data_IF_802865107396
#
_entry.id   IF_802865107396
#
_cell.length_a   1.000
_cell.length_b   1.000
_cell.length_c   1.000
_cell.angle_alpha   90.00
_cell.angle_beta   90.00
_cell.angle_gamma   90.00
#
_symmetry.space_group_name_H-M   'P 1'
#
loop_
_entity.id
_entity.type
_entity.pdbx_description
1 polymer ?
#
# COMPACT_ATOMS: atom_id res chain seq x y z
N UNK A 1 -6.08 -15.31 0.11
CA UNK A 1 -6.41 -14.69 1.61
C UNK A 1 -7.11 -13.84 2.08
N UNK A 2 -6.93 -14.05 3.15
CA UNK A 2 -7.72 -13.55 4.09
C UNK A 2 -7.35 -11.88 4.32
N UNK A 3 -8.73 -11.19 3.96
CA UNK A 3 -8.68 -9.67 4.22
C UNK A 3 -7.95 -9.41 5.24
N UNK A 4 -6.59 -8.74 4.30
CA UNK A 4 -5.57 -8.40 4.95
C UNK A 4 -5.50 -6.07 5.37
N UNK A 5 -6.98 -6.26 5.40
CA UNK A 5 -7.59 -4.81 5.35
C UNK A 5 -6.74 -3.98 6.34
N UNK A 6 -6.46 -4.53 7.55
CA UNK A 6 -6.02 -3.74 8.71
C UNK A 6 -4.19 -3.55 8.75
N UNK A 7 -3.61 -4.55 7.78
CA UNK A 7 -1.97 -3.66 7.66
C UNK A 7 -1.55 -2.03 7.24
N UNK A 8 -2.48 -2.13 6.04
CA UNK A 8 -2.29 -1.13 5.76
C UNK A 8 -3.28 0.83 6.35
N UNK A 9 -2.43 1.58 7.08
CA UNK A 9 -3.15 2.15 7.82
C UNK A 9 -2.76 3.96 6.96
N UNK A 10 -4.19 4.73 6.52
CA UNK A 10 -4.14 5.90 6.11
C UNK A 10 -3.61 6.80 6.96
N UNK A 11 -3.18 8.21 6.42
CA UNK A 11 -2.51 9.10 7.44
C UNK A 11 -2.97 10.14 6.89
N UNK A 12 -3.88 11.43 7.74
CA UNK A 12 -4.38 12.15 7.16
C UNK A 12 -4.29 13.55 8.08
N UNK A 13 -3.26 13.46 9.02
CA UNK A 13 -2.80 14.03 9.67
C UNK A 13 -1.24 15.15 9.79
N UNK A 14 -0.99 14.38 8.60
CA UNK A 14 0.31 15.15 8.33
C UNK A 14 0.26 16.90 7.97
N UNK A 15 -0.04 17.23 7.41
CA UNK A 15 -1.02 18.76 6.62
C UNK A 15 -0.18 19.84 7.63
N UNK A 16 -0.81 19.86 9.11
CA UNK A 16 0.03 20.79 10.07
C UNK A 16 0.82 20.31 10.71
N UNK A 17 1.77 18.66 10.51
CA UNK A 17 2.74 18.64 11.03
C UNK A 17 4.11 18.95 9.85
N UNK A 18 3.83 18.37 9.35
CA UNK A 18 4.81 18.56 7.83
C UNK A 18 3.87 18.41 6.04
N UNK A 19 3.38 19.35 5.43
CA UNK A 19 3.00 19.25 4.48
C UNK A 19 3.82 18.36 3.37
N UNK A 20 3.14 17.65 2.42
CA UNK A 20 3.86 16.93 1.81
C UNK A 20 5.18 17.87 0.64
N UNK A 21 4.55 19.17 0.09
CA UNK A 21 5.44 20.41 -0.26
C UNK A 21 5.58 21.28 1.01
N UNK A 22 6.74 20.71 1.21
CA UNK A 22 7.59 21.81 2.68
C UNK A 22 9.12 22.22 1.98
N UNK A 23 9.46 23.34 2.98
CA UNK A 23 10.69 24.10 2.68
C UNK A 23 11.77 23.15 3.74
N UNK A 24 12.88 23.47 3.45
CA UNK A 24 13.65 23.36 4.61
C UNK A 24 13.71 23.59 5.79
N UNK A 25 12.94 25.22 6.01
CA UNK A 25 12.71 25.77 7.14
C UNK A 25 11.70 25.93 7.88
N UNK A 26 10.35 24.04 7.58
CA UNK A 26 9.72 23.99 8.03
C UNK A 26 9.86 23.26 9.24
N UNK A 27 10.32 23.74 10.03
CA UNK A 27 10.89 22.40 11.13
C UNK A 27 9.64 21.90 12.03
N UNK A 28 9.34 21.14 12.23
CA UNK A 28 8.22 20.43 12.83
C UNK A 28 8.43 20.26 14.29
N UNK A 29 7.72 20.93 15.14
CA UNK A 29 7.64 21.19 16.61
C UNK A 29 6.65 20.16 17.32
N UNK A 30 6.15 19.25 16.68
CA UNK A 30 5.44 18.26 17.57
C UNK A 30 5.69 17.03 16.24
N UNK A 31 5.25 15.64 16.40
CA UNK A 31 4.57 14.68 16.28
C UNK A 31 3.11 14.71 15.94
N UNK A 32 2.45 14.01 14.67
CA UNK A 32 1.55 13.79 14.75
C UNK A 32 0.56 12.54 15.36
N UNK A 33 -0.83 12.39 15.33
CA UNK A 33 -1.06 11.44 16.44
C UNK A 33 -1.16 9.95 15.37
N UNK A 34 -1.09 10.11 14.44
CA UNK A 34 -0.34 9.07 13.33
C UNK A 34 0.89 8.21 13.80
N UNK A 35 1.93 9.36 14.38
CA UNK A 35 3.08 8.98 14.15
C UNK A 35 3.49 8.50 15.95
N UNK A 36 2.19 8.71 16.98
CA UNK A 36 2.52 8.00 18.03
C UNK A 36 2.03 7.36 17.93
N UNK A 37 1.07 6.60 16.98
CA UNK A 37 0.36 5.58 16.95
C UNK A 37 1.21 4.45 16.21
N UNK A 38 1.69 4.91 15.14
CA UNK A 38 2.91 3.95 14.85
C UNK A 38 4.11 3.83 15.45
N UNK A 39 4.54 4.38 16.79
CA UNK A 39 5.64 4.19 17.55
C UNK A 39 5.06 3.27 18.49
N UNK A 40 3.69 3.15 18.81
CA UNK A 40 3.10 2.75 20.12
C UNK A 40 2.64 1.35 19.02
N UNK A 41 2.22 0.89 18.29
CA UNK A 41 2.39 -0.16 17.44
C UNK A 41 3.80 -0.81 17.37
N UNK A 42 4.63 -0.51 16.63
CA UNK A 42 5.94 -0.85 16.89
C UNK A 42 6.38 -1.75 18.31
N UNK A 43 5.89 -0.68 19.60
CA UNK A 43 6.38 -1.21 20.83
C UNK A 43 5.78 -2.39 21.06
N UNK A 44 4.56 -2.34 20.43
CA UNK A 44 3.39 -3.61 20.76
C UNK A 44 4.31 -4.75 20.10
N UNK A 45 4.08 -4.84 18.39
CA UNK A 45 5.20 -5.92 17.62
C UNK A 45 6.23 -6.30 18.39
N UNK A 46 7.12 -5.70 18.71
CA UNK A 46 8.44 -5.62 19.74
C UNK A 46 7.97 -6.60 20.57
N UNK A 47 6.84 -6.26 21.72
CA UNK A 47 6.90 -6.68 22.40
C UNK A 47 6.20 -8.45 22.12
N UNK A 48 5.26 -8.51 20.97
CA UNK A 48 4.52 -10.13 20.90
C UNK A 48 5.80 -10.42 20.37
N UNK A 49 6.67 -10.11 19.35
CA UNK A 49 7.85 -10.71 18.84
C UNK A 49 9.04 -11.51 19.58
N UNK A 50 8.79 -11.07 20.51
CA UNK A 50 9.97 -11.15 22.02
C UNK A 50 9.16 -12.68 22.71
N UNK A 51 7.84 -12.33 23.07
CA UNK A 51 6.75 -13.54 23.12
C UNK A 51 6.59 -14.55 22.19
N UNK A 52 7.31 -14.51 20.77
CA UNK A 52 7.38 -15.31 19.79
C UNK A 52 8.31 -15.94 19.79
N UNK A 53 9.32 -15.62 20.54
CA UNK A 53 10.56 -16.29 20.90
C UNK A 53 11.65 -15.62 19.90
N UNK A 54 11.10 -14.56 19.11
CA UNK A 54 12.14 -13.44 18.04
C UNK A 54 12.74 -12.63 19.10
N UNK A 55 13.42 -12.70 20.59
CA UNK A 55 13.86 -11.62 21.44
C UNK A 55 15.44 -11.67 20.68
N UNK A 56 16.13 -12.41 20.34
CA UNK A 56 17.40 -12.07 19.83
C UNK A 56 17.41 -11.80 18.08
N UNK A 57 16.41 -11.42 17.43
CA UNK A 57 16.09 -10.88 16.16
C UNK A 57 16.10 -9.70 15.90
N UNK A 58 16.67 -8.52 14.63
CA UNK A 58 16.56 -7.53 14.61
C UNK A 58 15.05 -7.01 14.56
N UNK A 59 14.67 -5.60 14.52
CA UNK A 59 13.49 -5.43 14.94
C UNK A 59 13.74 -3.95 14.20
N UNK A 60 12.81 -3.62 13.35
CA UNK A 60 13.08 -2.00 13.01
C UNK A 60 11.63 -1.21 12.90
N UNK A 61 11.57 0.16 13.33
CA UNK A 61 10.82 0.98 12.29
C UNK A 61 11.38 1.50 11.13
N UNK A 62 11.27 1.97 10.17
CA UNK A 62 10.87 3.17 9.01
C UNK A 62 10.74 4.61 9.29
N UNK A 63 11.16 5.48 9.41
CA UNK A 63 10.11 7.05 9.05
C UNK A 63 11.01 7.56 8.67
N UNK A 64 9.80 8.15 7.11
CA UNK A 64 10.56 8.36 6.07
C UNK A 64 9.41 10.10 5.74
N UNK A 65 9.53 11.00 6.41
CA UNK A 65 8.88 12.19 6.16
C UNK A 65 9.14 13.25 4.93
N UNK A 66 10.45 13.13 5.11
CA UNK A 66 11.25 14.39 4.46
C UNK A 66 12.37 14.17 3.74
N UNK A 67 12.75 14.93 2.27
CA UNK A 67 14.24 14.62 1.92
C UNK A 67 14.98 15.30 2.54
N UNK A 68 14.82 16.74 3.83
CA UNK A 68 15.75 17.30 3.92
C UNK A 68 16.51 16.58 5.54
N UNK A 69 17.51 17.11 5.62
CA UNK A 69 18.26 16.10 6.82
C UNK A 69 18.05 17.18 8.18
N UNK A 70 17.80 18.58 8.07
CA UNK A 70 17.35 19.26 9.32
C UNK A 70 16.11 19.16 9.64
N UNK A 71 15.14 18.53 8.94
CA UNK A 71 14.06 18.20 9.35
C UNK A 71 13.87 16.73 9.56
N UNK A 72 14.68 15.92 8.98
CA UNK A 72 14.62 14.53 9.83
C UNK A 72 15.68 14.85 11.23
N UNK A 73 16.32 15.50 11.52
CA UNK A 73 17.26 15.54 12.66
C UNK A 73 15.56 15.77 13.78
N UNK A 74 15.42 17.12 13.61
CA UNK A 74 14.28 17.56 14.46
C UNK A 74 13.11 16.43 14.48
N UNK A 75 12.50 15.72 13.61
CA UNK A 75 11.81 14.54 13.82
C UNK A 75 12.05 13.69 14.69
N UNK A 76 13.37 13.35 14.88
CA UNK A 76 14.22 12.30 15.16
C UNK A 76 14.45 12.57 16.89
N UNK A 77 14.52 13.56 17.01
CA UNK A 77 14.28 14.35 18.78
C UNK A 77 13.35 14.60 18.89
N UNK A 78 12.32 14.61 18.27
CA UNK A 78 10.90 14.53 18.77
C UNK A 78 10.24 13.08 19.14
N UNK A 79 10.25 12.12 17.98
CA UNK A 79 10.45 10.67 18.31
C UNK A 79 11.00 10.35 19.83
N UNK A 80 12.24 10.78 19.62
CA UNK A 80 13.00 10.78 21.11
C UNK A 80 12.84 11.25 22.10
N UNK A 81 12.16 12.52 22.54
CA UNK A 81 11.69 12.60 23.26
C UNK A 81 10.16 11.94 23.55
N UNK A 82 9.52 11.99 22.78
CA UNK A 82 8.02 10.94 22.97
C UNK A 82 8.10 9.79 23.39
N UNK A 83 9.47 8.92 23.19
CA UNK A 83 9.77 7.32 23.58
C UNK A 83 10.71 7.54 24.90
N UNK A 84 10.69 8.72 25.10
CA UNK A 84 11.57 9.23 26.95
C UNK A 84 10.05 9.07 27.91
N UNK A 85 9.30 9.69 27.28
CA UNK A 85 8.05 9.71 27.92
C UNK A 85 7.75 8.16 28.13
N UNK A 86 7.35 7.64 27.24
CA UNK A 86 6.97 6.64 27.00
C UNK A 86 7.59 5.42 28.30
N UNK A 87 9.38 5.19 27.79
CA UNK A 87 9.61 5.10 28.88
C UNK A 87 9.76 4.85 30.06
N UNK A 88 9.27 6.21 31.01
CA UNK A 88 8.97 6.28 32.57
C UNK A 88 7.77 6.28 32.70
N UNK A 89 7.01 5.84 31.78
CA UNK A 89 5.80 5.41 32.29
C UNK A 89 5.80 4.27 32.50
N UNK A 90 6.22 3.13 31.32
CA UNK A 90 6.75 1.54 31.54
C UNK A 90 7.49 1.67 32.18
N UNK A 91 8.37 1.91 32.82
CA UNK A 91 9.45 1.48 34.29
C UNK A 91 8.77 1.92 35.21
N UNK A 92 8.04 2.27 35.53
CA UNK A 92 6.94 2.48 36.48
C UNK A 92 5.67 1.48 36.82
N UNK A 93 5.20 1.32 35.93
CA UNK A 93 3.69 0.23 35.82
C UNK A 93 3.92 -0.92 34.78
N UNK A 94 5.19 -1.42 34.00
CA UNK A 94 4.98 -2.67 33.56
C UNK A 94 4.77 -3.94 34.89
N UNK A 95 4.78 -3.74 35.89
CA UNK A 95 5.32 -4.77 37.30
C UNK A 95 3.95 -4.55 37.82
N UNK A 96 3.21 -3.57 38.08
CA UNK A 96 2.08 -3.46 38.11
C UNK A 96 1.09 -3.94 37.73
N UNK A 97 -0.37 -4.38 39.13
CA UNK A 97 -1.48 -4.92 38.80
C UNK A 97 -2.23 -4.52 37.33
N UNK A 98 -2.90 -4.99 36.84
CA UNK A 98 -3.41 -4.30 35.09
C UNK A 98 -4.33 -2.95 35.92
N UNK A 99 -5.18 -3.22 37.09
CA UNK A 99 -6.33 -2.16 37.18
C UNK A 99 -5.25 -1.53 38.05
N UNK A 100 -4.39 -0.86 38.06
CA UNK A 100 -3.15 0.03 38.82
C UNK A 100 -2.46 0.88 37.10
N UNK A 101 -1.71 -0.18 36.81
CA UNK A 101 -1.47 0.29 35.13
C UNK A 101 -1.98 0.64 34.53
N UNK A 102 -2.92 0.67 34.02
CA UNK A 102 -4.33 1.31 33.90
C UNK A 102 -4.90 2.59 34.11
N UNK A 103 -4.31 3.07 35.51
CA UNK A 103 -4.42 4.16 35.80
C UNK A 103 -3.50 5.47 35.03
N UNK A 104 -2.39 4.64 34.59
CA UNK A 104 -1.43 5.88 33.70
C UNK A 104 -1.65 5.88 32.50
N UNK A 105 -2.15 7.16 32.34
CA UNK A 105 -2.72 7.78 30.46
C UNK A 105 -1.72 6.76 29.11
N UNK A 106 -0.26 6.47 29.53
CA UNK A 106 0.31 5.89 28.09
C UNK A 106 0.24 4.44 28.51
N UNK A 107 0.08 3.62 29.24
CA UNK A 107 -0.30 2.52 29.61
C UNK A 107 -1.74 2.12 29.08
N UNK A 108 -2.35 3.09 29.41
CA UNK A 108 -4.19 2.93 29.06
C UNK A 108 -3.94 3.08 27.43
N UNK A 109 -3.39 4.26 26.66
CA UNK A 109 -3.21 4.07 25.65
C UNK A 109 -2.54 3.02 24.68
N UNK A 110 -1.13 2.49 25.68
CA UNK A 110 -1.11 1.10 24.72
C UNK A 110 -1.90 -0.30 24.72
N UNK A 111 -2.35 -0.14 26.03
CA UNK A 111 -3.48 -1.30 26.27
C UNK A 111 -4.77 -1.23 25.25
N UNK A 112 -5.02 0.31 24.69
CA UNK A 112 -6.30 0.25 23.87
C UNK A 112 -5.90 -0.18 22.73
N UNK A 113 -4.92 -0.15 22.10
CA UNK A 113 -4.33 -0.06 20.78
C UNK A 113 -3.89 -1.37 20.85
N UNK A 114 -3.43 -2.32 21.71
CA UNK A 114 -3.05 -3.92 22.35
C UNK A 114 -4.70 -4.51 21.64
N UNK A 115 -5.36 -3.93 22.40
CA UNK A 115 -6.55 -4.87 22.22
C UNK A 115 -7.77 -4.37 21.25
N UNK A 116 -7.16 -3.50 20.30
CA UNK A 116 -7.83 -2.66 19.27
C UNK A 116 -6.87 -3.53 17.95
N UNK A 117 -6.05 -3.78 17.83
CA UNK A 117 -5.13 -4.07 16.52
C UNK A 117 -4.69 -5.04 16.83
N UNK A 118 -4.51 -5.31 17.70
CA UNK A 118 -3.42 -7.17 17.45
C UNK A 118 -4.74 -8.09 19.16
N UNK A 119 -5.56 -8.19 19.30
CA UNK A 119 -6.36 -8.91 19.93
C UNK A 119 -6.55 -10.18 18.86
N UNK A 120 -6.11 -10.19 17.85
CA UNK A 120 -5.90 -11.86 17.58
C UNK A 120 -4.71 -12.53 17.74
N UNK A 121 -4.09 -11.94 18.16
CA UNK A 121 -2.46 -12.47 18.95
C UNK A 121 -2.73 -13.38 19.82
N UNK A 122 -1.84 -14.63 19.83
CA UNK A 122 -1.95 -15.22 21.50
C UNK A 122 -1.38 -15.13 22.26
N UNK A 123 -1.57 -14.13 22.40
CA UNK A 123 -0.98 -13.71 24.03
C UNK A 123 -2.32 -12.43 24.40
N UNK A 124 -2.45 -12.60 25.88
CA UNK A 124 -2.95 -11.44 26.78
C UNK A 124 -2.49 -9.94 26.74
N UNK A 125 -3.09 -9.10 27.11
CA UNK A 125 -2.43 -8.08 27.72
C UNK A 125 -1.17 -8.72 28.78
N UNK A 126 -1.63 -9.06 30.12
CA UNK A 126 -1.10 -9.12 31.16
C UNK A 126 0.64 -9.50 30.84
N UNK A 127 0.51 -10.50 29.31
CA UNK A 127 1.64 -11.30 29.23
C UNK A 127 2.82 -9.93 28.28
N UNK A 128 1.73 -9.51 27.17
CA UNK A 128 2.71 -8.14 27.20
C UNK A 128 3.20 -7.24 27.91
N UNK A 129 2.22 -6.77 28.84
CA UNK A 129 2.60 -5.44 29.47
C UNK A 129 3.90 -5.81 30.42
N UNK A 130 4.61 -7.00 31.05
CA UNK A 130 5.45 -7.94 31.75
C UNK A 130 6.50 -7.58 30.91
N UNK A 131 6.78 -7.43 29.09
CA UNK A 131 7.78 -7.21 28.06
C UNK A 131 7.82 -5.77 28.12
N UNK A 132 7.12 -5.19 27.97
CA UNK A 132 7.32 -3.94 27.76
C UNK A 132 8.37 -2.98 27.85
N UNK A 133 8.75 -2.90 28.98
CA UNK A 133 10.14 -2.46 29.99
C UNK A 133 10.95 -3.06 29.12
N UNK A 134 11.41 -4.28 28.65
CA UNK A 134 12.36 -5.07 27.77
C UNK A 134 12.55 -4.11 26.59
N UNK A 135 11.59 -4.33 26.40
CA UNK A 135 11.10 -3.54 24.70
C UNK A 135 11.73 -1.94 24.85
N UNK A 136 10.91 -1.29 25.43
CA UNK A 136 11.53 0.26 25.28
C UNK A 136 12.67 0.49 25.68
N UNK A 137 13.23 -0.47 26.77
CA UNK A 137 14.94 -0.40 26.88
C UNK A 137 15.95 -0.69 25.93
N UNK A 138 15.42 -1.17 24.96
CA UNK A 138 16.20 -1.80 23.48
C UNK A 138 16.15 -0.82 22.30
N UNK A 139 14.81 0.29 22.17
CA UNK A 139 14.45 0.83 21.19
C UNK A 139 15.54 1.93 20.57
N UNK A 140 16.18 2.06 20.02
CA UNK A 140 17.44 2.97 20.06
C UNK A 140 16.58 3.53 18.44
N UNK A 141 16.56 5.20 18.82
CA UNK A 141 16.41 6.43 17.40
C UNK A 141 17.58 6.79 16.79
N UNK A 142 17.42 6.30 15.29
CA UNK A 142 18.96 6.59 14.60
C UNK A 142 18.04 7.68 13.78
N UNK A 143 19.38 8.32 13.05
CA UNK A 143 19.17 9.49 11.89
C UNK A 143 20.10 8.99 10.87
N UNK A 144 19.64 8.41 9.51
CA UNK A 144 20.39 7.69 8.50
C UNK A 144 19.94 9.12 7.48
N UNK A 145 21.37 9.55 6.84
CA UNK A 145 21.47 10.64 5.87
C UNK A 145 22.89 10.61 5.96
N UNK A 146 22.63 11.52 4.46
CA UNK A 146 24.10 12.31 3.92
C UNK A 146 24.79 13.74 5.33
N UNK A 147 24.74 13.79 6.51
CA UNK A 147 24.95 14.45 7.18
C UNK A 147 26.41 14.24 7.83
N UNK A 148 27.25 14.47 8.46
CA UNK A 148 28.13 13.69 9.06
C UNK A 148 27.97 13.37 10.62
N UNK A 149 27.10 14.01 11.31
CA UNK A 149 26.55 13.15 12.54
C UNK A 149 25.63 12.31 12.29
N UNK A 150 24.92 11.98 10.77
CA UNK A 150 24.27 11.09 10.77
C UNK A 150 25.13 9.23 10.88
N UNK A 151 24.06 8.16 10.98
CA UNK A 151 24.35 6.67 10.63
C UNK A 151 24.74 6.99 9.12
N UNK A 152 25.50 5.95 8.73
CA UNK A 152 26.02 6.02 7.32
C UNK A 152 25.82 4.30 7.03
N UNK A 153 25.77 3.48 7.99
CA UNK A 153 25.40 1.74 8.12
C UNK A 153 25.39 1.28 9.45
N UNK A 154 24.54 0.77 9.34
CA UNK A 154 23.74 -0.21 10.25
C UNK A 154 24.42 -1.13 10.68
N UNK A 155 25.18 -1.19 12.14
CA UNK A 155 25.62 -2.52 12.17
C UNK A 155 24.47 -3.69 13.26
N UNK A 156 24.55 -4.97 13.02
CA UNK A 156 23.30 -6.19 13.16
C UNK A 156 24.63 -7.02 13.44
N UNK A 157 26.15 -7.29 14.00
CA UNK A 157 26.89 -7.90 14.39
C UNK A 157 26.33 -8.53 15.48
N UNK A 158 26.51 -9.54 15.47
CA UNK A 158 26.53 -10.45 16.96
C UNK A 158 27.16 -9.95 18.27
N UNK A 159 28.49 -9.45 17.78
CA UNK A 159 29.19 -9.34 18.83
C UNK A 159 28.55 -7.81 19.12
N UNK A 160 28.11 -6.65 18.88
CA UNK A 160 27.58 -5.45 19.49
C UNK A 160 26.08 -5.86 19.75
N UNK A 161 25.00 -6.66 19.22
CA UNK A 161 24.02 -7.03 19.07
C UNK A 161 23.41 -8.24 19.39
N UNK A 162 23.71 -8.61 20.70
CA UNK A 162 23.88 -10.17 20.64
C UNK A 162 22.47 -10.89 20.82
N UNK A 163 21.61 -9.64 21.55
CA UNK A 163 20.10 -9.64 21.84
C UNK A 163 19.29 -9.16 21.15
N UNK A 164 19.66 -8.81 19.32
CA UNK A 164 18.95 -8.14 18.37
C UNK A 164 19.35 -6.71 18.59
N UNK A 165 18.81 -5.87 17.39
CA UNK A 165 19.05 -4.63 17.72
C UNK A 165 17.26 -4.02 17.68
N UNK A 166 16.94 -3.44 18.44
CA UNK A 166 15.35 -2.64 18.35
C UNK A 166 15.59 -0.99 17.94
N UNK A 167 15.62 -1.12 16.67
CA UNK A 167 15.40 0.51 16.23
C UNK A 167 14.76 1.18 15.15
N UNK A 168 14.10 2.67 15.81
CA UNK A 168 13.65 3.61 15.14
C UNK A 168 14.40 3.91 14.16
N UNK A 169 14.63 4.08 12.89
CA UNK A 169 15.27 4.80 11.64
C UNK A 169 14.71 5.80 10.59
N UNK A 170 15.23 7.33 11.42
CA UNK A 170 14.11 8.16 10.63
C UNK A 170 15.83 9.15 9.24
N UNK A 171 14.82 9.24 8.48
CA UNK A 171 15.87 9.15 7.17
C UNK A 171 14.96 9.90 5.60
N UNK A 172 15.77 9.89 4.93
CA UNK A 172 15.00 10.49 3.46
C UNK A 172 15.14 9.62 2.30
N UNK A 173 16.07 10.25 1.52
CA UNK A 173 16.70 9.22 -0.04
C UNK A 173 17.72 7.86 0.50
N UNK A 174 18.85 8.75 1.83
CA UNK A 174 19.70 7.35 1.90
C UNK A 174 18.41 6.09 2.42
N UNK A 175 17.73 6.26 3.41
CA UNK A 175 17.08 5.14 3.64
C UNK A 175 15.99 4.61 3.11
N UNK A 176 16.16 4.79 1.68
CA UNK A 176 15.10 4.45 0.80
C UNK A 176 16.52 3.60 -0.07
N UNK A 177 17.43 3.53 -0.18
CA UNK A 177 18.26 3.14 -0.83
C UNK A 177 20.01 2.54 -0.44
N UNK A 178 20.31 1.38 -0.72
CA UNK A 178 21.34 0.98 -0.19
C UNK A 178 21.70 0.77 1.89
N UNK A 179 20.47 0.94 2.22
CA UNK A 179 21.12 0.60 3.82
C UNK A 179 19.78 -0.68 4.14
N UNK A 180 20.26 -1.69 4.46
CA UNK A 180 19.51 -2.98 5.32
C UNK A 180 19.03 -2.81 6.12
N UNK A 181 17.49 -2.78 6.16
CA UNK A 181 16.34 -2.49 7.38
C UNK A 181 16.34 -4.02 7.70
N UNK A 182 17.06 -4.49 8.63
CA UNK A 182 16.73 -6.21 9.03
C UNK A 182 15.07 -5.78 10.35
N UNK A 183 14.65 -7.17 10.28
CA UNK A 183 13.83 -6.89 10.93
C UNK A 183 12.59 -5.69 10.74
N UNK A 184 12.08 -5.39 9.58
CA UNK A 184 11.19 -3.65 9.70
C UNK A 184 10.14 -4.54 9.94
N UNK A 185 9.17 -4.10 10.92
CA UNK A 185 7.96 -4.79 11.32
C UNK A 185 6.69 -2.89 10.67
N UNK A 186 7.54 -1.61 10.97
CA UNK A 186 6.71 -0.84 10.84
C UNK A 186 7.24 0.48 10.03
N UNK A 187 6.36 0.84 8.95
CA UNK A 187 6.66 2.14 8.36
C UNK A 187 6.17 2.95 8.67
N UNK A 188 6.45 4.10 8.71
CA UNK A 188 5.60 5.19 8.59
C UNK A 188 6.41 6.45 7.11
N UNK A 189 5.42 6.53 5.93
CA UNK A 189 5.81 7.03 4.99
C UNK A 189 5.02 8.22 4.38
N UNK A 190 5.86 9.35 4.24
CA UNK A 190 4.81 10.65 3.79
C UNK A 190 5.37 11.22 2.73
N UNK A 191 6.04 10.33 1.68
CA UNK A 191 6.65 10.85 0.89
C UNK A 191 5.90 10.42 -0.76
N UNK A 192 5.30 11.80 -1.46
CA UNK A 192 4.79 11.34 -2.78
C UNK A 192 6.11 11.58 -4.05
N UNK A 193 6.29 10.07 -4.26
CA UNK A 193 7.24 10.07 -5.41
C UNK A 193 6.48 9.41 -6.96
N UNK A 194 6.69 10.29 -8.14
CA UNK A 194 6.49 10.08 -9.06
C UNK A 194 6.87 8.65 -9.69
N UNK A 195 7.91 8.27 -9.36
CA UNK A 195 8.58 7.18 -10.11
C UNK A 195 8.54 5.74 -9.19
N UNK A 196 7.82 4.71 -10.27
CA UNK A 196 8.06 3.88 -9.94
C UNK A 196 8.58 2.63 -9.43
N UNK A 197 10.05 3.08 -9.91
CA UNK A 197 11.29 2.36 -9.49
C UNK A 197 11.89 2.83 -8.14
N UNK A 198 11.56 4.05 -8.03
CA UNK A 198 11.90 5.05 -6.78
C UNK A 198 11.26 4.43 -5.77
N UNK A 199 9.21 4.28 -5.44
CA UNK A 199 8.50 4.47 -4.84
C UNK A 199 8.61 2.16 -4.61
N UNK A 200 9.28 1.23 -5.79
CA UNK A 200 9.67 0.04 -5.38
C UNK A 200 11.04 0.10 -3.95
N UNK A 201 11.95 0.76 -4.61
CA UNK A 201 12.79 0.49 -3.57
C UNK A 201 12.92 0.94 -2.57
N UNK A 202 11.80 2.33 -2.07
CA UNK A 202 10.92 2.82 -1.12
C UNK A 202 10.06 1.92 -0.36
N UNK A 203 9.68 0.68 -0.94
CA UNK A 203 8.93 -0.62 -0.77
C UNK A 203 9.57 -1.75 0.47
N UNK A 204 10.87 -0.94 1.35
CA UNK A 204 11.37 -2.15 1.74
C UNK A 204 10.49 -3.24 2.71
N UNK A 205 9.12 -2.66 2.72
CA UNK A 205 7.86 -3.77 3.14
C UNK A 205 7.64 -4.71 2.59
N UNK A 206 8.39 -4.57 1.06
CA UNK A 206 8.41 -5.83 0.13
C UNK A 206 9.34 -7.21 -0.15
N UNK A 207 8.81 -8.38 0.46
CA UNK A 207 8.95 -9.02 1.05
C UNK A 207 8.89 -10.04 2.14
N UNK A 208 9.56 -11.44 2.16
CA UNK A 208 8.88 -12.36 3.07
C UNK A 208 9.35 -11.62 4.76
N UNK A 209 8.32 -11.71 5.76
CA UNK A 209 8.50 -11.92 7.00
C UNK A 209 8.34 -12.75 8.10
N UNK A 210 8.91 -14.11 7.92
CA UNK A 210 8.56 -15.17 8.75
C UNK A 210 8.48 -14.96 10.02
N UNK A 211 7.39 -15.51 10.30
CA UNK A 211 6.68 -15.61 11.94
C UNK A 211 6.43 -14.26 12.62
N UNK A 212 6.28 -13.07 11.62
CA UNK A 212 5.59 -11.94 12.16
C UNK A 212 4.81 -11.37 11.56
N UNK A 213 4.48 -11.71 9.55
CA UNK A 213 3.90 -11.58 8.75
C UNK A 213 2.87 -10.20 8.86
N UNK A 214 1.72 -11.01 10.11
CA UNK A 214 0.56 -10.49 10.69
C UNK A 214 0.59 -9.43 11.34
N UNK A 215 2.01 -9.20 11.92
CA UNK A 215 1.97 -7.76 12.71
C UNK A 215 2.70 -6.65 12.08
N UNK A 216 3.00 -6.78 10.56
CA UNK A 216 3.13 -5.98 10.17
C UNK A 216 2.31 -4.99 9.75
N UNK A 217 2.84 -3.50 10.11
CA UNK A 217 1.94 -1.92 9.47
C UNK A 217 2.97 -1.22 8.98
N UNK A 218 1.86 -0.44 7.90
CA UNK A 218 2.71 0.30 6.60
C UNK A 218 1.31 1.69 6.93
N UNK A 219 1.96 2.34 7.28
CA UNK A 219 1.15 4.29 7.43
C UNK A 219 2.26 4.73 6.29
N UNK A 220 0.58 5.19 5.59
CA UNK A 220 1.05 5.90 4.19
C UNK A 220 -0.29 7.46 3.70
N UNK A 221 0.02 8.00 3.18
CA UNK A 221 -1.40 8.77 2.75
C UNK A 221 -2.14 8.16 1.90
N UNK A 222 -3.14 8.20 1.48
CA UNK A 222 -4.24 7.29 0.70
C UNK A 222 -3.48 7.70 -0.89
N UNK A 223 -3.23 8.65 -1.47
CA UNK A 223 -3.22 8.95 -2.70
C UNK A 223 -2.08 7.69 -2.95
N UNK A 224 -0.95 7.52 -1.84
CA UNK A 224 0.70 7.30 -1.96
C UNK A 224 0.01 5.18 -2.42
N UNK A 225 -1.14 5.11 -1.73
CA UNK A 225 -1.49 3.49 -1.42
C UNK A 225 -1.96 3.13 -2.70
N UNK A 226 -3.00 4.16 -3.95
CA UNK A 226 -2.71 3.25 -4.70
C UNK A 226 -1.90 3.17 -5.81
N UNK A 227 -0.53 3.72 -5.72
CA UNK A 227 0.30 3.66 -6.80
C UNK A 227 0.93 2.55 -6.13
N UNK A 228 1.19 2.02 -4.65
CA UNK A 228 1.66 1.11 -4.02
C UNK A 228 0.82 -0.29 -4.47
N UNK A 229 -0.26 -0.31 -4.41
CA UNK A 229 -1.41 -1.19 -5.22
C UNK A 229 -1.02 -1.65 -6.77
N UNK A 230 -0.91 -0.52 -7.06
CA UNK A 230 -0.36 -0.32 -8.61
C UNK A 230 0.97 -0.92 -9.17
N UNK A 231 1.78 -0.58 -8.21
CA UNK A 231 3.67 -1.72 -8.24
C UNK A 231 3.35 -2.86 -7.84
N UNK A 232 2.71 -3.71 -6.95
CA UNK A 232 2.60 -4.49 -6.20
C UNK A 232 2.17 -5.38 -7.42
N UNK A 233 0.57 -4.63 -8.35
CA UNK A 233 0.09 -5.95 -9.26
C UNK A 233 1.38 -6.15 -10.22
N UNK A 234 1.79 -5.00 -11.05
CA UNK A 234 2.71 -4.71 -11.80
C UNK A 234 3.98 -5.57 -11.34
N UNK A 235 4.55 -5.39 -10.78
CA UNK A 235 5.52 -7.08 -9.73
C UNK A 235 4.84 -8.09 -9.86
N UNK A 236 3.97 -8.38 -9.40
CA UNK A 236 3.24 -10.00 -9.50
C UNK A 236 3.10 -10.60 -11.12
N UNK A 237 2.76 -9.38 -11.70
CA UNK A 237 2.51 -9.77 -13.29
C UNK A 237 4.34 -10.19 -13.66
N UNK A 238 4.95 -9.62 -13.02
CA UNK A 238 6.53 -9.42 -13.73
C UNK A 238 7.12 -11.05 -13.17
N UNK A 239 6.58 -11.09 -11.97
CA UNK A 239 6.63 -12.75 -11.23
C UNK A 239 6.30 -13.66 -12.47
N UNK A 240 5.23 -13.29 -12.64
CA UNK A 240 4.57 -14.84 -13.46
C UNK A 240 4.81 -14.78 -15.00
N UNK A 241 5.39 -13.85 -15.71
CA UNK A 241 5.80 -13.96 -16.15
C UNK A 241 7.65 -14.69 -15.99
N UNK A 242 8.35 -14.52 -14.84
CA UNK A 242 9.39 -15.38 -15.03
C UNK A 242 9.28 -16.48 -14.97
N UNK A 243 8.24 -17.12 -14.37
CA UNK A 243 7.78 -18.35 -14.16
C UNK A 243 7.26 -19.12 -15.53
N UNK A 244 6.47 -18.27 -16.30
CA UNK A 244 6.56 -18.62 -17.54
C UNK A 244 7.63 -18.94 -18.49
N UNK A 245 8.43 -18.03 -18.25
CA UNK A 245 9.82 -17.85 -18.90
C UNK A 245 10.65 -19.20 -18.77
N UNK A 246 11.03 -19.33 -17.42
CA UNK A 246 11.30 -20.65 -16.73
C UNK A 246 10.94 -21.88 -17.61
N UNK A 247 9.35 -21.65 -17.48
CA UNK A 247 8.60 -23.41 -18.11
C UNK A 247 8.81 -23.34 -19.45
N UNK A 248 9.10 -22.13 -20.12
CA UNK A 248 9.97 -22.07 -21.74
C UNK A 248 11.00 -22.93 -21.72
N UNK A 249 12.04 -22.39 -20.85
CA UNK A 249 13.43 -22.39 -20.86
C UNK A 249 14.15 -21.92 -21.97
N UNK A 250 13.22 -20.67 -21.79
CA UNK A 250 13.84 -19.28 -22.34
C UNK A 250 14.59 -18.44 -22.00
N UNK A 251 15.73 -17.95 -22.34
CA UNK A 251 16.34 -16.42 -21.93
C UNK A 251 15.92 -15.46 -21.83
N UNK A 252 16.01 -14.11 -21.21
CA UNK A 252 15.21 -13.37 -21.20
C UNK A 252 15.69 -12.41 -22.72
N UNK A 253 16.37 -12.40 -23.22
CA UNK A 253 16.81 -11.97 -24.16
C UNK A 253 15.59 -12.85 -25.14
N UNK A 254 15.43 -13.81 -25.32
CA UNK A 254 14.55 -14.26 -26.01
C UNK A 254 13.05 -13.90 -25.78
N UNK A 255 12.45 -14.33 -24.71
CA UNK A 255 11.61 -13.96 -24.01
C UNK A 255 11.11 -12.61 -24.12
N UNK A 256 11.69 -11.65 -23.67
CA UNK A 256 11.46 -10.23 -23.80
C UNK A 256 10.59 -9.65 -22.55
N UNK A 257 11.26 -9.54 -21.35
CA UNK A 257 10.57 -8.89 -20.26
C UNK A 257 10.34 -7.65 -20.29
N UNK A 258 8.55 -7.47 -19.83
CA UNK A 258 8.03 -6.37 -20.06
C UNK A 258 7.51 -5.81 -18.57
N UNK A 259 7.56 -4.64 -18.64
CA UNK A 259 7.02 -4.04 -17.01
C UNK A 259 5.90 -3.32 -17.91
N UNK A 260 4.44 -3.45 -16.88
CA UNK A 260 3.47 -2.57 -17.40
C UNK A 260 3.65 -1.08 -16.93
N UNK A 261 3.49 -0.22 -18.05
CA UNK A 261 3.11 1.05 -17.51
C UNK A 261 1.90 1.76 -17.13
N UNK A 262 2.29 2.41 -16.22
CA UNK A 262 0.88 3.34 -16.25
C UNK A 262 0.72 4.14 -17.10
N UNK A 263 -0.82 4.76 -17.44
CA UNK A 263 -0.78 5.50 -18.69
C UNK A 263 -0.91 6.75 -18.14
N UNK A 264 -1.24 7.44 -17.35
CA UNK A 264 -1.24 8.78 -16.57
C UNK A 264 -0.46 9.61 -15.72
N UNK A 265 0.31 8.57 -15.06
CA UNK A 265 1.20 9.28 -13.95
C UNK A 265 2.26 8.21 -13.75
N UNK A 266 2.76 7.32 -13.23
CA UNK A 266 3.48 6.12 -13.04
C UNK A 266 4.50 5.74 -14.11
N UNK A 267 6.10 6.22 -13.90
CA UNK A 267 6.77 6.74 -14.94
C UNK A 267 7.68 5.22 -14.52
N UNK A 268 7.78 4.57 -15.33
CA UNK A 268 8.62 3.14 -15.31
C UNK A 268 9.90 3.53 -14.23
N UNK A 269 10.71 3.60 -15.16
CA UNK A 269 12.22 4.40 -14.54
C UNK A 269 12.45 5.70 -15.34
N UNK A 270 13.73 6.27 -14.51
CA UNK A 270 14.46 7.65 -15.19
C UNK A 270 14.23 7.51 -17.33
N UNK A 271 13.68 8.23 -18.00
CA UNK A 271 13.83 8.26 -19.26
C UNK A 271 14.79 8.33 -19.81
N UNK A 272 16.24 8.38 -19.45
CA UNK A 272 17.93 8.20 -19.61
C UNK A 272 17.92 6.75 -19.49
N UNK A 273 17.07 5.99 -18.97
CA UNK A 273 17.69 4.66 -18.50
C UNK A 273 16.71 3.90 -19.02
N UNK A 274 15.60 4.66 -20.36
CA UNK A 274 14.88 3.88 -21.78
C UNK A 274 15.02 4.28 -22.86
N UNK A 275 16.26 4.07 -22.81
CA UNK A 275 16.94 5.02 -24.40
C UNK A 275 16.45 3.55 -25.32
N UNK A 276 16.79 2.13 -24.96
CA UNK A 276 16.67 1.19 -25.46
C UNK A 276 15.60 0.12 -25.63
N UNK A 277 14.41 1.56 -24.36
CA UNK A 277 13.21 0.41 -24.15
C UNK A 277 11.98 0.27 -25.10
N UNK A 278 11.32 -0.08 -25.60
CA UNK A 278 10.25 -0.40 -26.66
C UNK A 278 8.86 -0.68 -26.21
N UNK A 279 8.23 0.28 -26.35
CA UNK A 279 6.90 0.30 -26.01
C UNK A 279 6.34 -0.98 -26.72
N UNK A 280 5.98 -2.03 -26.25
CA UNK A 280 5.14 -3.24 -26.68
C UNK A 280 3.77 -3.27 -26.27
N UNK A 281 2.94 -2.97 -27.24
CA UNK A 281 1.62 -3.49 -26.95
C UNK A 281 1.58 -4.46 -27.03
N UNK A 282 0.98 -4.58 -25.75
CA UNK A 282 0.98 -6.60 -25.15
C UNK A 282 -0.85 -6.87 -25.12
N UNK A 283 -1.22 -7.28 -25.36
CA UNK A 283 -2.36 -8.23 -25.58
C UNK A 283 -2.81 -8.77 -24.18
N UNK A 284 -3.68 -8.26 -23.06
CA UNK A 284 -4.11 -8.90 -22.20
C UNK A 284 -4.95 -9.54 -22.16
N UNK A 285 -5.49 -10.46 -21.77
CA UNK A 285 -5.94 -12.08 -22.06
C UNK A 285 -7.14 -11.68 -21.09
N UNK A 286 -8.56 -11.11 -21.46
CA UNK A 286 -9.39 -11.09 -20.55
C UNK A 286 -10.40 -12.62 -20.68
N UNK A 287 -10.27 -13.51 -20.89
CA UNK A 287 -11.10 -14.31 -20.93
C UNK A 287 -11.14 -15.18 -19.93
N UNK A 288 -12.28 -15.53 -19.32
CA UNK A 288 -12.21 -16.24 -18.15
C UNK A 288 -12.43 -15.38 -16.34
N UNK A 289 -11.92 -14.39 -16.86
CA UNK A 289 -12.12 -12.86 -15.61
C UNK A 289 -12.95 -12.07 -15.17
N UNK A 290 -13.68 -11.92 -14.24
CA UNK A 290 -14.31 -11.05 -14.11
C UNK A 290 -13.78 -9.70 -13.77
N UNK A 291 -14.22 -8.69 -14.38
CA UNK A 291 -13.24 -7.45 -13.69
C UNK A 291 -14.54 -6.11 -13.70
N UNK A 292 -14.42 -5.82 -12.22
CA UNK A 292 -15.13 -4.66 -11.59
C UNK A 292 -14.70 -3.52 -11.46
N UNK A 293 -15.23 -2.40 -10.72
CA UNK A 293 -14.65 -1.50 -10.22
C UNK A 293 -15.82 -0.48 -9.73
N UNK A 294 -15.14 -0.39 -8.06
CA UNK A 294 -15.45 0.32 -6.74
C UNK A 294 -15.49 1.54 -7.01
N UNK A 295 -14.80 2.13 -7.67
CA UNK A 295 -14.30 3.64 -7.49
C UNK A 295 -14.81 4.54 -9.43
N UNK A 296 -16.30 5.05 -8.91
CA UNK A 296 -16.59 6.51 -10.07
C UNK A 296 -16.17 7.55 -9.76
N UNK A 297 -16.03 8.37 -11.24
CA UNK A 297 -15.84 9.74 -10.55
C UNK A 297 -17.10 10.83 -9.59
N UNK A 298 -16.70 11.63 -9.12
CA UNK A 298 -17.47 12.27 -7.77
C UNK A 298 -18.03 13.59 -8.96
N UNK A 299 -17.25 14.10 -9.85
CA UNK A 299 -17.45 15.13 -10.17
C UNK A 299 -18.35 15.05 -11.40
N UNK A 300 -19.58 16.02 -10.94
CA UNK A 300 -21.16 16.20 -11.85
C UNK A 300 -20.59 16.14 -13.02
N UNK A 301 -19.97 16.86 -13.72
CA UNK A 301 -19.76 16.90 -14.99
C UNK A 301 -18.90 15.38 -15.90
N UNK A 302 -18.28 14.84 -14.86
CA UNK A 302 -18.33 13.56 -15.73
C UNK A 302 -19.50 12.67 -15.33
N UNK A 303 -19.98 12.47 -13.95
CA UNK A 303 -20.92 11.56 -13.88
C UNK A 303 -22.13 11.74 -15.07
N UNK A 304 -22.47 12.77 -15.23
CA UNK A 304 -23.41 13.09 -16.18
C UNK A 304 -23.58 13.18 -17.43
N UNK A 305 -21.69 12.76 -18.08
CA UNK A 305 -21.45 12.46 -18.95
C UNK A 305 -21.81 10.73 -19.41
N UNK A 306 -21.06 10.03 -18.54
CA UNK A 306 -21.00 8.81 -18.27
C UNK A 306 -22.74 8.51 -18.73
N UNK A 307 -23.71 8.68 -17.27
CA UNK A 307 -24.95 9.09 -17.57
C UNK A 307 -25.57 9.02 -19.13
N UNK A 308 -25.44 10.03 -19.56
CA UNK A 308 -25.89 9.96 -20.71
C UNK A 308 -25.37 8.57 -21.85
N UNK A 309 -24.25 8.71 -21.66
CA UNK A 309 -23.67 7.12 -22.34
C UNK A 309 -24.23 5.74 -22.07
N UNK A 310 -24.79 6.04 -20.61
CA UNK A 310 -26.12 4.41 -20.62
C UNK A 310 -27.17 4.29 -20.77
N UNK A 311 -27.43 6.17 -20.61
CA UNK A 311 -28.90 6.36 -21.73
C UNK A 311 -29.38 5.77 -22.73
N UNK A 312 -27.92 6.43 -23.90
CA UNK A 312 -27.72 5.83 -24.98
C UNK A 312 -27.58 4.81 -25.62
N UNK A 313 -26.99 3.57 -24.62
CA UNK A 313 -26.71 2.10 -24.51
C UNK A 313 -28.16 1.31 -24.57
N UNK A 314 -28.65 2.01 -23.36
CA UNK A 314 -30.18 1.54 -22.91
C UNK A 314 -31.11 1.89 -24.21
N UNK A 315 -30.86 2.88 -25.29
CA UNK A 315 -31.44 3.22 -26.22
C UNK A 315 -31.65 2.18 -27.48
N UNK A 316 -30.43 2.08 -28.11
CA UNK A 316 -29.62 0.94 -28.88
C UNK A 316 -29.89 -0.52 -28.47
N UNK A 317 -29.98 -0.72 -27.11
CA UNK A 317 -30.45 -2.28 -26.70
C UNK A 317 -31.89 -2.37 -27.09
N UNK A 318 -32.87 -0.87 -26.64
CA UNK A 318 -34.47 -1.60 -27.00
C UNK A 318 -34.54 -1.14 -28.56
N UNK A 319 -33.76 -0.51 -29.62
CA UNK A 319 -34.14 -0.38 -30.50
C UNK A 319 -33.83 -1.89 -31.36
N UNK A 320 -32.75 -2.59 -30.32
CA UNK A 320 -32.04 -3.93 -31.37
C UNK A 320 -32.75 -4.72 -31.11
N UNK A 321 -33.43 -4.81 -29.54
CA UNK A 321 -34.57 -5.78 -29.13
C UNK A 321 -35.38 -4.94 -27.92
N UNK A 322 -36.80 -5.08 -28.49
CA UNK A 322 -37.84 -4.59 -28.12
C UNK A 322 -37.74 -4.67 -26.22
N UNK A 323 -37.52 -5.83 -25.86
CA UNK A 323 -37.79 -6.36 -24.33
C UNK A 323 -36.61 -7.03 -23.98
N UNK A 324 -35.87 -7.09 -22.89
CA UNK A 324 -34.63 -7.96 -22.33
C UNK A 324 -35.63 -9.04 -21.88
N UNK A 325 -34.71 -10.09 -22.39
CA UNK A 325 -35.32 -11.73 -22.58
C UNK A 325 -35.23 -11.98 -21.05
N UNK A 326 -34.45 -11.68 -19.75
CA UNK A 326 -34.85 -11.22 -18.62
C UNK A 326 -35.22 -10.29 -17.63
N UNK A 327 -36.31 -10.17 -17.08
CA UNK A 327 -36.45 -8.82 -16.35
C UNK A 327 -36.54 -9.23 -14.75
N UNK A 328 -36.30 -8.47 -14.07
CA UNK A 328 -36.54 -8.67 -12.46
C UNK A 328 -36.48 -7.30 -12.13
N UNK A 329 -37.46 -7.05 -10.57
CA UNK A 329 -36.99 -5.99 -10.14
C UNK A 329 -35.82 -4.75 -10.09
N UNK A 330 -34.51 -5.73 -10.33
CA UNK A 330 -33.07 -5.08 -10.35
C UNK A 330 -32.06 -5.19 -11.20
N UNK A 331 -32.75 -6.57 -12.44
CA UNK A 331 -31.85 -6.99 -13.60
C UNK A 331 -32.65 -7.22 -14.74
N UNK A 332 -31.81 -6.93 -15.73
CA UNK A 332 -32.35 -6.32 -16.94
C UNK A 332 -31.62 -7.47 -18.39
N UNK A 333 -31.97 -8.21 -19.06
CA UNK A 333 -30.85 -9.70 -19.58
C UNK A 333 -31.15 -8.89 -21.01
N UNK A 334 -30.34 -8.57 -21.73
CA UNK A 334 -30.54 -8.53 -23.40
C UNK A 334 -29.08 -9.86 -23.95
N UNK A 335 -29.97 -10.89 -24.34
CA UNK A 335 -28.61 -11.75 -25.30
C UNK A 335 -28.74 -11.26 -26.44
N UNK A 336 -27.82 -11.92 -27.25
CA UNK A 336 -27.59 -11.90 -29.08
C UNK A 336 -27.55 -10.53 -28.94
N UNK A 337 -26.46 -9.49 -28.35
CA UNK A 337 -26.55 -8.26 -28.66
C UNK A 337 -24.99 -7.96 -29.87
N UNK A 338 -25.72 -7.12 -30.26
CA UNK A 338 -24.65 -6.97 -31.52
C UNK A 338 -23.38 -6.45 -30.28
N UNK A 339 -22.09 -6.81 -30.93
CA UNK A 339 -20.91 -6.22 -29.78
C UNK A 339 -20.84 -4.61 -30.30
N UNK A 340 -21.21 -4.36 -31.13
CA UNK A 340 -20.85 -2.88 -31.77
C UNK A 340 -21.89 -1.91 -30.51
N UNK A 341 -22.81 -2.43 -29.94
CA UNK A 341 -24.18 -1.51 -29.05
C UNK A 341 -23.25 -1.38 -27.59
N UNK A 342 -22.41 -3.16 -27.27
CA UNK A 342 -21.97 -2.56 -26.09
C UNK A 342 -20.72 -1.82 -26.28
N UNK A 343 -19.66 -2.26 -27.16
CA UNK A 343 -18.36 -1.72 -27.49
C UNK A 343 -18.45 -0.25 -27.62
N UNK A 344 -19.42 0.79 -28.02
CA UNK A 344 -19.78 2.06 -28.00
C UNK A 344 -19.62 2.84 -27.31
N UNK A 345 -20.61 2.03 -26.25
CA UNK A 345 -21.18 2.06 -24.35
C UNK A 345 -19.36 2.32 -24.03
N UNK A 346 -18.49 0.75 -24.11
CA UNK A 346 -17.43 0.98 -23.24
C UNK A 346 -16.70 2.00 -23.72
N UNK A 347 -16.14 2.32 -25.23
CA UNK A 347 -15.12 2.97 -25.93
C UNK A 347 -15.23 4.61 -25.41
N UNK A 348 -16.71 4.77 -24.82
CA UNK A 348 -17.25 6.39 -24.49
C UNK A 348 -17.30 6.62 -22.89
N UNK A 349 -17.39 5.40 -21.99
CA UNK A 349 -17.60 5.32 -21.07
C UNK A 349 -16.12 6.10 -20.37
N UNK A 350 -16.11 6.98 -19.37
CA UNK A 350 -14.86 7.75 -18.46
C UNK A 350 -14.69 6.82 -17.07
N UNK A 351 -14.13 6.23 -17.31
CA UNK A 351 -13.55 5.72 -16.70
C UNK A 351 -12.37 6.21 -15.20
N UNK A 352 -12.69 5.93 -13.91
CA UNK A 352 -11.75 6.33 -13.09
C UNK A 352 -10.30 6.29 -12.86
N UNK A 353 -9.39 7.23 -13.26
CA UNK A 353 -7.86 6.87 -13.20
C UNK A 353 -7.30 5.56 -12.22
N UNK A 354 -8.03 5.43 -11.10
CA UNK A 354 -7.58 4.60 -10.13
C UNK A 354 -8.19 3.02 -10.07
N UNK A 355 -9.12 3.03 -11.78
CA UNK A 355 -9.95 1.83 -11.84
C UNK A 355 -9.14 0.84 -13.31
N UNK A 356 -7.83 1.00 -13.20
CA UNK A 356 -6.86 0.89 -14.50
C UNK A 356 -7.43 -0.64 -15.04
N UNK A 357 -8.16 -1.33 -14.29
CA UNK A 357 -8.58 -2.96 -14.66
C UNK A 357 -9.75 -2.93 -15.67
N UNK A 358 -10.69 -1.75 -15.84
CA UNK A 358 -12.04 -1.55 -16.37
C UNK A 358 -11.71 -0.43 -18.14
N UNK A 359 -10.49 0.05 -18.15
CA UNK A 359 -10.26 0.88 -18.84
C UNK A 359 -10.39 0.75 -20.06
N UNK A 360 -11.12 1.90 -21.07
CA UNK A 360 -11.62 1.41 -22.24
C UNK A 360 -10.18 1.19 -23.52
N UNK A 361 -9.62 1.22 -22.59
CA UNK A 361 -7.82 0.78 -23.31
C UNK A 361 -7.60 -0.60 -23.92
N UNK A 362 -8.07 -1.39 -22.41
CA UNK A 362 -7.48 -2.57 -22.09
C UNK A 362 -9.02 -3.50 -23.31
N UNK A 363 -10.38 -3.07 -22.83
CA UNK A 363 -11.31 -3.55 -23.48
C UNK A 363 -11.29 -2.96 -25.17
N UNK A 364 -10.69 -2.23 -26.00
CA UNK A 364 -10.18 -1.64 -27.14
C UNK A 364 -9.25 -3.16 -27.71
N UNK A 365 -8.58 -3.40 -27.11
CA UNK A 365 -7.72 -4.49 -27.45
C UNK A 365 -7.89 -5.91 -27.40
N UNK A 366 -9.28 -6.14 -26.77
CA UNK A 366 -9.36 -7.00 -27.07
C UNK A 366 -10.13 -7.06 -28.22
N UNK A 367 -10.73 -6.72 -28.88
CA UNK A 367 -11.44 -6.18 -30.18
C UNK A 367 -10.30 -6.64 -31.06
N UNK A 368 -8.76 -6.54 -31.59
CA UNK A 368 -8.20 -7.04 -32.19
C UNK A 368 -8.20 -8.37 -32.38
N UNK A 369 -8.35 -9.20 -31.12
CA UNK A 369 -8.43 -10.65 -30.80
C UNK A 369 -9.80 -11.36 -31.91
N UNK A 370 -10.63 -10.31 -30.96
CA UNK A 370 -12.34 -11.16 -31.13
C UNK A 370 -12.59 -10.83 -33.17
N UNK A 371 -11.92 -9.74 -33.64
CA UNK A 371 -12.42 -9.14 -35.25
C UNK A 371 -11.36 -10.22 -35.85
N UNK A 372 -10.18 -10.81 -35.68
CA UNK A 372 -9.26 -11.77 -36.08
C UNK A 372 -9.56 -12.97 -35.90
N UNK A 373 -10.47 -13.59 -35.69
CA UNK A 373 -10.75 -14.85 -34.74
C UNK A 373 -12.37 -15.48 -35.14
N UNK A 374 -13.16 -14.16 -36.03
CA UNK A 374 -14.87 -14.40 -35.85
C UNK A 374 -15.63 -14.89 -35.04
N UNK A 375 -14.91 -14.94 -33.79
CA UNK A 375 -15.50 -15.80 -32.78
C UNK A 375 -16.81 -15.65 -31.88
N UNK A 376 -17.01 -14.26 -31.85
CA UNK A 376 -17.75 -13.73 -31.21
C UNK A 376 -18.87 -12.58 -31.92
N UNK A 377 -19.79 -13.09 -32.17
CA UNK A 377 -21.32 -12.62 -32.97
C UNK A 377 -22.10 -11.66 -32.23
N UNK A 378 -21.97 -12.37 -30.63
CA UNK A 378 -23.51 -11.40 -30.04
C UNK A 378 -23.02 -11.72 -28.43
N UNK A 379 -23.20 -10.87 -27.79
CA UNK A 379 -23.42 -11.05 -26.38
C UNK A 379 -24.34 -10.34 -25.64
N UNK A 380 -24.06 -11.16 -24.41
CA UNK A 380 -24.98 -11.48 -23.20
C UNK A 380 -25.08 -9.90 -22.20
N UNK A 381 -25.61 -8.94 -22.52
CA UNK A 381 -25.82 -7.91 -21.69
C UNK A 381 -26.56 -7.64 -20.70
N UNK A 382 -26.21 -7.62 -18.97
CA UNK A 382 -26.97 -7.39 -18.34
C UNK A 382 -26.94 -5.86 -17.14
N UNK A 383 -27.55 -5.57 -17.34
CA UNK A 383 -27.78 -4.16 -16.44
C UNK A 383 -28.13 -4.20 -15.15
N UNK A 384 -27.68 -3.64 -14.24
CA UNK A 384 -28.29 -3.72 -12.70
C UNK A 384 -28.68 -2.06 -12.62
N UNK A 385 -30.30 -2.26 -11.98
CA UNK A 385 -30.65 -0.90 -11.28
C UNK A 385 -30.16 -1.17 -9.50
N UNK A 386 -29.09 -0.20 -9.47
CA UNK A 386 -28.52 -0.57 -7.86
C UNK A 386 -29.32 0.72 -7.07
N UNK A 387 -30.26 -0.23 -6.41
CA UNK A 387 -31.25 0.62 -6.02
C UNK A 387 -30.22 0.59 -4.34
N UNK A 388 -29.65 2.21 -3.90
CA UNK A 388 -28.98 2.02 -2.76
C UNK A 388 -29.98 2.12 -1.46
N UNK A 389 -30.46 0.74 -1.11
CA UNK A 389 -30.59 0.35 0.12
C UNK A 389 -29.42 0.53 1.37
N UNK A 390 -29.30 1.30 1.84
CA UNK A 390 -28.48 1.71 2.89
C UNK A 390 -27.09 2.78 2.20
#
# INVERSE_FOLDING_TARGET
MEDNSNTIREINDFQDFLPLKHKITDLPFYIPESLKEAIIVFIIISAVRILRGQDNIHNSMLVNVSRFTGIQTEVRILIYTYLAHIRAAVSNHYALDEKRALQNTLIKIIHDKYEKIFSFVEFNWAQVQKVLNKVVSRIEVIEINSSTNAVKEIDYSKRNYPEGRHLIAVGGLSLSRGITLEGLSTTYFLRNSIMSDTLMQMGRWFGYRSGYEDLCRIYMPGQARGWYEYIASATEELRSEFQRMDKLNKTPKEFGLCVRNHPDSLIVTARNKMRTAKTVIRQIDLTGRLIETNRLYKAKKKVNYNLNIMADLLRSLKEYSREPIHRTNKHFLWKNIPYQIVRDFVELFQNHPESGGTDSRAVKELRRRLISTRKYIAMECIVCKHTSSR
#
